data_IF_548568952554
#
_entry.id   IF_548568952554
#
_cell.length_a   1.000
_cell.length_b   1.000
_cell.length_c   1.000
_cell.angle_alpha   90.00
_cell.angle_beta   90.00
_cell.angle_gamma   90.00
#
_symmetry.space_group_name_H-M   'P 1'
#
loop_
_entity.id
_entity.type
_entity.pdbx_description
1 polymer ?
#
# COMPACT_ATOMS: atom_id res chain seq x y z
N UNK A 1 18.82 -31.80 -4.66
CA UNK A 1 17.17 -31.32 -4.11
C UNK A 1 17.26 -30.26 -3.00
N UNK A 2 16.94 -28.89 -3.50
CA UNK A 2 16.77 -27.79 -2.83
C UNK A 2 15.20 -28.03 -2.13
N UNK A 3 14.95 -28.37 -1.07
CA UNK A 3 13.60 -27.94 -0.08
C UNK A 3 13.51 -26.70 -0.07
N UNK A 4 12.59 -25.96 -0.84
CA UNK A 4 12.11 -24.82 -1.14
C UNK A 4 10.97 -24.51 0.12
N UNK A 5 11.22 -24.42 1.48
CA UNK A 5 10.56 -24.93 2.76
C UNK A 5 9.63 -23.44 2.55
N UNK A 6 8.80 -22.94 1.85
CA UNK A 6 7.79 -22.19 2.11
C UNK A 6 6.86 -21.50 3.13
N UNK A 7 7.64 -20.55 4.14
CA UNK A 7 6.88 -20.48 5.34
C UNK A 7 5.44 -20.27 5.37
N UNK A 8 4.49 -21.16 4.81
CA UNK A 8 2.97 -20.38 5.20
C UNK A 8 2.72 -19.99 6.54
N UNK A 9 2.81 -18.44 6.80
CA UNK A 9 2.04 -17.66 8.10
C UNK A 9 0.68 -18.56 8.29
N UNK A 10 0.41 -19.65 9.20
CA UNK A 10 -1.05 -19.74 9.47
C UNK A 10 -1.87 -18.64 10.37
N UNK A 11 -3.10 -18.19 9.78
CA UNK A 11 -3.88 -16.73 10.38
C UNK A 11 -4.67 -17.32 10.68
N UNK A 12 -5.46 -17.29 11.97
CA UNK A 12 -7.10 -17.61 12.76
C UNK A 12 -7.94 -17.63 11.50
N UNK A 13 -8.83 -18.78 12.13
CA UNK A 13 -10.42 -18.97 11.16
C UNK A 13 -11.15 -18.17 11.15
N UNK A 14 -11.72 -17.68 10.21
CA UNK A 14 -13.52 -16.29 10.61
C UNK A 14 -13.65 -15.22 10.07
N UNK A 15 -12.74 -15.12 8.59
CA UNK A 15 -13.73 -14.07 7.59
C UNK A 15 -12.81 -14.36 6.37
N UNK A 16 -12.81 -14.05 5.35
CA UNK A 16 -12.08 -13.60 4.29
C UNK A 16 -10.94 -13.20 4.35
N UNK A 17 -9.94 -13.48 4.43
CA UNK A 17 -8.37 -13.03 4.54
C UNK A 17 -7.72 -13.00 3.59
N UNK A 18 -6.69 -12.05 3.64
CA UNK A 18 -5.19 -11.79 2.95
C UNK A 18 -4.97 -12.83 2.88
N UNK A 19 -4.41 -13.23 2.05
CA UNK A 19 -3.90 -14.43 1.75
C UNK A 19 -1.59 -13.79 1.58
N UNK A 20 -0.94 -14.09 1.49
CA UNK A 20 0.46 -13.96 0.69
C UNK A 20 1.05 -14.96 0.93
N UNK A 21 2.71 -15.11 -0.11
CA UNK A 21 3.49 -15.79 -0.27
C UNK A 21 4.89 -15.16 -0.39
N UNK A 22 6.03 -15.49 0.17
CA UNK A 22 7.14 -14.91 0.04
C UNK A 22 8.39 -15.64 -0.94
N UNK A 23 8.84 -15.20 -1.75
CA UNK A 23 9.24 -15.61 -2.65
C UNK A 23 10.82 -14.18 -2.48
N UNK A 24 11.86 -15.02 -2.04
CA UNK A 24 13.12 -14.56 -1.36
C UNK A 24 13.09 -13.48 -0.83
N UNK A 25 12.98 -11.95 -2.04
CA UNK A 25 12.69 -10.68 -1.90
C UNK A 25 11.43 -10.10 -2.26
N UNK A 26 10.56 -11.01 -2.85
CA UNK A 26 9.03 -10.08 -3.06
C UNK A 26 7.93 -11.37 -2.65
N UNK A 27 7.06 -10.19 -2.21
CA UNK A 27 6.17 -11.07 -1.90
C UNK A 27 4.77 -10.92 -2.55
N UNK A 28 4.40 -12.17 -2.95
CA UNK A 28 2.90 -11.80 -3.85
C UNK A 28 1.90 -11.76 -2.60
N UNK A 29 0.65 -10.92 -2.96
CA UNK A 29 -0.39 -10.60 -1.82
C UNK A 29 -2.04 -10.54 -2.87
N UNK A 30 -2.71 -11.20 -1.92
CA UNK A 30 -3.88 -11.34 -2.42
C UNK A 30 -4.69 -10.58 -1.30
N UNK A 31 -5.79 -9.34 -1.43
CA UNK A 31 -6.26 -8.91 -0.25
C UNK A 31 -7.53 -9.04 -0.57
N UNK A 32 -8.85 -9.86 0.26
CA UNK A 32 -9.93 -10.02 -0.47
C UNK A 32 -10.86 -8.52 -0.30
N UNK A 33 -12.11 -9.15 -0.76
CA UNK A 33 -13.41 -8.48 -0.53
C UNK A 33 -14.00 -8.13 0.95
N UNK A 34 -13.82 -6.72 0.96
CA UNK A 34 -14.33 -6.42 2.05
C UNK A 34 -13.05 -5.81 2.77
N UNK A 35 -11.58 -5.95 2.54
CA UNK A 35 -10.55 -5.70 3.14
C UNK A 35 -10.34 -4.61 2.62
N UNK A 36 -9.36 -3.50 3.60
CA UNK A 36 -9.07 -2.50 3.62
C UNK A 36 -7.69 -2.50 2.93
N UNK A 37 -6.76 -1.83 2.37
CA UNK A 37 -5.82 -2.31 1.32
C UNK A 37 -4.40 -1.70 2.63
N UNK A 38 -4.62 -0.40 2.92
CA UNK A 38 -3.33 -0.09 3.82
C UNK A 38 -3.43 -0.76 5.12
N UNK A 39 -4.43 -1.59 5.79
CA UNK A 39 -4.51 -2.14 6.68
C UNK A 39 -3.63 -3.57 6.42
N UNK A 40 -4.44 -3.72 5.44
CA UNK A 40 -3.24 -5.26 5.14
C UNK A 40 -2.06 -5.03 4.65
N UNK A 41 -1.89 -4.01 3.95
CA UNK A 41 -0.61 -3.62 3.74
C UNK A 41 0.69 -4.25 4.94
N UNK A 42 -0.23 -3.15 5.82
CA UNK A 42 0.74 -2.97 6.99
C UNK A 42 0.82 -4.29 7.86
N UNK A 43 -0.33 -5.46 7.94
CA UNK A 43 -0.07 -6.20 8.64
C UNK A 43 0.80 -7.14 7.83
N UNK A 44 0.83 -7.36 6.75
CA UNK A 44 1.90 -8.12 6.00
C UNK A 44 3.68 -7.21 6.00
N UNK A 45 3.78 -5.95 6.01
CA UNK A 45 4.71 -5.24 6.48
C UNK A 45 5.25 -5.55 7.73
N UNK A 46 4.32 -5.34 8.63
CA UNK A 46 4.96 -6.44 10.14
C UNK A 46 5.37 -7.39 10.41
N UNK A 47 4.90 -8.15 10.09
CA UNK A 47 4.47 -9.96 10.19
C UNK A 47 5.61 -10.56 9.00
N UNK A 48 6.30 -9.59 7.98
CA UNK A 48 7.02 -10.00 7.40
C UNK A 48 8.85 -9.34 7.50
N UNK A 49 8.78 -8.29 8.46
CA UNK A 49 9.44 -7.46 9.54
C UNK A 49 10.22 -6.86 8.03
N UNK A 50 9.43 -6.02 7.20
CA UNK A 50 9.63 -5.20 6.01
C UNK A 50 10.08 -3.84 6.61
N UNK A 51 11.14 -3.22 6.14
CA UNK A 51 11.86 -1.89 6.92
C UNK A 51 12.00 -0.75 5.28
N UNK A 52 11.66 -1.80 3.98
CA UNK A 52 12.14 -0.97 3.17
C UNK A 52 11.21 -1.74 1.50
N UNK A 53 10.70 -1.54 0.63
CA UNK A 53 10.02 -2.07 0.20
C UNK A 53 9.36 -1.45 -1.37
N UNK A 54 9.38 -1.28 -2.48
CA UNK A 54 8.65 -0.96 -3.46
C UNK A 54 7.17 -1.99 -3.66
N UNK A 55 5.89 -1.09 -3.52
CA UNK A 55 4.82 -1.63 -3.90
C UNK A 55 4.08 -1.23 -5.26
N UNK A 56 3.16 -2.48 -5.73
CA UNK A 56 2.60 -2.25 -7.00
C UNK A 56 1.40 -3.19 -7.09
N UNK A 57 0.15 -2.91 -7.28
CA UNK A 57 -1.17 -3.12 -6.88
C UNK A 57 -1.96 -3.28 -8.24
N UNK A 58 -3.24 -4.17 -8.47
CA UNK A 58 -4.30 -3.92 -9.43
C UNK A 58 -5.12 -4.31 -8.84
N UNK A 59 -6.74 -4.43 -8.98
CA UNK A 59 -7.59 -4.77 -8.17
C UNK A 59 -8.74 -4.28 -8.73
N UNK A 60 -10.30 -4.36 -8.33
CA UNK A 60 -11.91 -3.62 -7.70
C UNK A 60 -11.82 -3.02 -6.66
N UNK A 61 -12.04 -1.94 -6.42
CA UNK A 61 -12.25 -1.39 -5.09
C UNK A 61 -14.36 -0.51 -5.23
N UNK A 62 -14.77 -0.14 -4.03
CA UNK A 62 -15.91 0.30 -3.82
C UNK A 62 -15.97 1.55 -3.02
N UNK A 63 -15.22 1.44 -1.98
CA UNK A 63 -14.90 2.95 -1.30
C UNK A 63 -13.73 3.53 -0.91
N UNK A 64 -12.83 4.42 -1.28
CA UNK A 64 -11.85 4.96 -0.97
C UNK A 64 -12.78 6.26 -0.85
N UNK A 65 -10.75 6.84 -0.40
CA UNK A 65 -10.66 8.10 -0.12
C UNK A 65 -8.87 8.83 -1.19
N UNK A 66 -8.81 9.30 -1.72
CA UNK A 66 -7.67 10.39 -2.42
C UNK A 66 -7.28 11.62 -2.15
N UNK A 67 -6.33 11.99 -1.92
CA UNK A 67 -6.28 13.71 -2.20
C UNK A 67 -5.04 14.30 -2.95
N UNK A 68 -4.80 15.61 -2.61
CA UNK A 68 -3.90 16.14 -2.90
C UNK A 68 -3.46 17.00 -2.18
N UNK A 69 -1.85 17.20 -1.50
CA UNK A 69 -1.45 18.15 -1.04
C UNK A 69 -1.11 19.36 -1.66
N UNK A 70 -1.56 20.61 -1.23
CA UNK A 70 -0.91 22.16 -2.16
C UNK A 70 0.00 22.58 -1.25
N UNK A 71 1.42 22.52 -1.52
CA UNK A 71 2.60 22.76 -0.91
C UNK A 71 2.10 23.82 -0.54
N UNK A 72 1.64 25.19 -1.31
CA UNK A 72 1.66 26.44 -1.24
C UNK A 72 0.76 26.81 -0.39
N UNK A 73 0.11 25.99 0.20
CA UNK A 73 -1.48 26.71 1.05
C UNK A 73 -0.84 25.46 2.37
N UNK A 74 0.42 25.15 2.16
CA UNK A 74 0.44 23.80 2.92
C UNK A 74 -0.89 22.84 3.38
N UNK A 75 -1.90 22.50 2.49
CA UNK A 75 -3.28 21.99 2.69
C UNK A 75 -3.65 20.94 2.30
N UNK A 76 -4.23 19.68 3.08
CA UNK A 76 -4.72 18.68 2.11
C UNK A 76 -5.86 18.75 1.76
N UNK A 77 -6.22 18.02 0.76
CA UNK A 77 -7.43 18.29 -0.12
C UNK A 77 -7.74 16.48 -0.43
N UNK A 78 -8.71 16.29 0.06
CA UNK A 78 -9.56 14.56 0.12
C UNK A 78 -10.57 15.20 -0.56
N UNK A 79 -10.68 13.40 -1.19
CA UNK A 79 -12.28 13.62 -1.62
C UNK A 79 -12.51 11.97 -1.53
N UNK A 80 -13.95 11.27 -1.20
CA UNK A 80 -14.34 10.09 -0.80
C UNK A 80 -14.93 9.96 -1.90
N UNK A 81 -15.28 8.32 -2.46
CA UNK A 81 -15.44 8.32 -3.80
C UNK A 81 -16.72 6.84 -3.04
N UNK A 82 -17.63 6.46 -3.40
CA UNK A 82 -18.26 5.07 -3.53
C UNK A 82 -18.97 4.68 -5.30
N UNK A 83 -18.56 3.52 -5.49
CA UNK A 83 -19.27 3.17 -6.60
C UNK A 83 -18.20 1.74 -6.99
N UNK A 84 -18.24 1.33 -8.03
CA UNK A 84 -17.27 0.81 -9.02
C UNK A 84 -16.45 1.05 -9.65
N UNK A 85 -15.18 0.67 -9.09
CA UNK A 85 -13.74 0.82 -9.47
C UNK A 85 -12.77 0.32 -9.78
N UNK A 86 -12.00 -0.07 -11.33
CA UNK A 86 -10.52 -0.82 -11.31
C UNK A 86 -9.63 0.51 -10.80
N UNK A 87 -8.76 -0.36 -9.85
CA UNK A 87 -7.66 0.15 -9.68
C UNK A 87 -6.75 -0.07 -10.82
N UNK A 88 -6.61 1.41 -11.67
CA UNK A 88 -5.49 0.90 -13.05
C UNK A 88 -3.95 1.34 -12.52
N UNK A 89 -3.69 1.66 -11.49
CA UNK A 89 -2.43 1.73 -10.83
C UNK A 89 -2.68 2.03 -9.33
N UNK A 90 -1.55 1.33 -8.73
CA UNK A 90 -1.42 1.45 -7.37
C UNK A 90 0.07 1.34 -6.61
N UNK A 91 0.50 2.43 -6.60
CA UNK A 91 1.86 2.50 -6.68
C UNK A 91 2.68 3.07 -5.04
N UNK A 92 3.60 2.61 -5.13
CA UNK A 92 4.61 3.00 -3.69
C UNK A 92 5.53 2.61 -3.09
N UNK A 93 6.31 3.25 -1.78
CA UNK A 93 7.09 2.52 -0.92
C UNK A 93 6.26 2.50 0.72
N UNK A 94 7.42 1.13 1.00
CA UNK A 94 7.23 0.95 2.62
C UNK A 94 8.44 1.71 3.10
N UNK A 95 8.97 2.41 3.68
CA UNK A 95 10.27 2.69 4.42
C UNK A 95 9.73 3.18 6.34
N UNK A 96 10.55 3.49 6.68
CA UNK A 96 10.27 4.03 8.09
C UNK A 96 10.38 5.36 8.32
N UNK A 97 9.71 5.75 9.36
CA UNK A 97 9.79 7.10 10.20
C UNK A 97 10.27 7.17 11.57
N UNK A 98 11.35 7.07 11.94
CA UNK A 98 11.70 6.93 13.60
C UNK A 98 12.22 5.66 14.01
N UNK A 99 11.95 4.46 12.71
CA UNK A 99 12.52 3.49 12.97
C UNK A 99 10.78 2.56 12.90
N UNK A 100 9.42 3.18 12.77
CA UNK A 100 8.75 2.66 12.52
C UNK A 100 7.92 2.38 11.14
N UNK A 101 6.90 1.70 11.08
CA UNK A 101 6.24 1.63 9.77
C UNK A 101 5.50 2.86 9.15
N UNK A 102 6.63 3.09 8.44
CA UNK A 102 5.50 4.29 7.34
C UNK A 102 5.18 3.53 5.62
N UNK A 103 3.83 3.80 5.31
CA UNK A 103 4.05 3.74 4.12
C UNK A 103 3.41 5.14 3.03
N UNK A 104 3.57 5.24 1.98
CA UNK A 104 3.06 6.32 1.19
C UNK A 104 2.89 5.75 -0.58
N UNK A 105 2.04 5.63 -0.81
CA UNK A 105 0.85 5.18 -1.67
C UNK A 105 0.35 6.37 -2.38
N UNK A 106 0.13 5.95 -3.87
CA UNK A 106 -0.77 6.49 -4.22
C UNK A 106 -1.58 5.72 -5.42
N UNK A 107 -2.34 6.03 -5.70
CA UNK A 107 -3.71 5.32 -6.63
C UNK A 107 -4.27 6.20 -8.03
N UNK A 108 -4.77 5.56 -8.60
CA UNK A 108 -5.24 5.68 -9.53
C UNK A 108 -6.57 4.91 -9.80
N UNK A 109 -7.67 5.29 -10.74
CA UNK A 109 -8.77 4.41 -10.65
C UNK A 109 -9.69 4.70 -11.71
N UNK A 110 -10.36 3.85 -12.49
CA UNK A 110 -11.22 3.66 -13.62
C UNK A 110 -12.35 3.54 -13.31
N UNK A 111 -13.50 4.27 -13.79
CA UNK A 111 -14.63 3.71 -13.81
C UNK A 111 -15.11 3.47 -14.89
N UNK A 112 -16.46 2.98 -15.04
CA UNK A 112 -17.61 2.26 -16.24
C UNK A 112 -17.14 2.91 -17.33
N UNK A 113 -17.06 4.44 -17.94
CA UNK A 113 -16.91 5.11 -18.80
C UNK A 113 -15.65 5.03 -19.29
N UNK A 114 -14.39 4.41 -18.43
CA UNK A 114 -13.12 4.54 -18.15
C UNK A 114 -12.02 5.74 -18.74
N UNK A 115 -13.14 6.52 -17.36
CA UNK A 115 -12.55 8.01 -16.66
C UNK A 115 -11.51 7.79 -15.72
N UNK A 116 -10.28 8.02 -15.85
CA UNK A 116 -9.20 8.00 -14.74
C UNK A 116 -9.12 9.28 -13.92
N UNK A 117 -8.51 8.69 -12.59
CA UNK A 117 -8.60 9.98 -11.67
C UNK A 117 -7.42 9.46 -10.28
N UNK A 118 -7.14 10.25 -9.74
CA UNK A 118 -5.88 9.52 -8.65
C UNK A 118 -5.71 10.06 -7.74
N UNK A 119 -4.88 10.02 -6.86
CA UNK A 119 -4.35 10.52 -5.71
C UNK A 119 -3.42 9.71 -4.73
N UNK A 120 -3.42 10.52 -4.11
CA UNK A 120 -2.43 9.96 -2.96
C UNK A 120 -3.48 9.22 -1.79
N UNK A 121 -3.26 7.53 -1.66
CA UNK A 121 -4.22 6.74 -1.01
C UNK A 121 -4.02 7.20 0.61
N UNK A 122 -5.61 7.38 0.71
CA UNK A 122 -5.74 7.55 2.17
C UNK A 122 -6.67 6.29 2.79
N UNK A 123 -7.40 5.82 2.11
CA UNK A 123 -8.33 4.26 2.42
C UNK A 123 -8.63 3.91 1.13
N UNK A 124 -8.69 2.62 0.94
CA UNK A 124 -9.29 1.69 -0.18
C UNK A 124 -10.05 0.31 0.21
N UNK A 125 -11.23 -0.30 0.30
CA UNK A 125 -11.92 -0.83 0.33
C UNK A 125 -12.07 -1.98 -1.08
N UNK A 126 -11.46 -3.27 -0.69
CA UNK A 126 -12.27 -4.43 -1.77
C UNK A 126 -13.04 -4.55 -2.21
N UNK A 127 -13.85 -4.60 -3.72
CA UNK A 127 -14.68 -4.60 -4.04
C UNK A 127 -14.92 -6.00 -4.25
N UNK A 128 -14.13 -6.98 -4.87
CA UNK A 128 -13.55 -8.38 -5.71
C UNK A 128 -12.17 -8.75 -5.30
N UNK A 129 -11.17 -8.17 -5.50
CA UNK A 129 -9.63 -8.67 -5.26
C UNK A 129 -8.79 -7.35 -5.46
N UNK A 130 -7.71 -7.66 -4.51
CA UNK A 130 -6.15 -6.56 -5.23
C UNK A 130 -5.05 -7.64 -5.14
N UNK A 131 -4.48 -7.84 -5.77
CA UNK A 131 -3.27 -8.42 -6.45
C UNK A 131 -2.33 -7.58 -6.30
N UNK A 132 -1.34 -8.05 -5.29
CA UNK A 132 -0.16 -6.89 -4.98
C UNK A 132 1.27 -7.45 -4.94
N UNK A 133 2.15 -6.96 -5.37
CA UNK A 133 3.34 -7.23 -5.38
C UNK A 133 4.26 -6.25 -4.95
N UNK A 134 5.40 -6.83 -3.77
CA UNK A 134 5.83 -6.19 -2.92
C UNK A 134 7.30 -6.52 -2.98
N UNK A 135 8.26 -5.22 -3.39
CA UNK A 135 9.39 -6.18 -3.70
C UNK A 135 10.32 -5.51 -3.22
N UNK A 136 11.19 -5.98 -2.11
CA UNK A 136 11.54 -5.74 -0.60
C UNK A 136 13.19 -5.44 -1.16
N UNK A 137 13.23 -4.13 -0.70
CA UNK A 137 14.82 -3.80 -0.63
C UNK A 137 15.56 -4.23 0.77
N UNK A 138 16.90 -4.85 0.23
CA UNK A 138 17.39 -4.81 1.38
C UNK A 138 18.05 -3.81 2.15
N UNK A 139 17.72 -3.23 2.81
CA UNK A 139 18.28 -1.73 3.49
C UNK A 139 17.10 -0.99 4.07
N UNK A 140 17.34 0.51 4.83
CA UNK A 140 16.37 0.75 5.19
C UNK A 140 16.30 2.16 4.91
N UNK A 141 15.62 3.12 4.63
CA UNK A 141 15.37 4.62 4.46
C UNK A 141 14.18 4.87 5.37
N UNK A 142 15.06 6.11 6.37
CA UNK A 142 14.18 6.76 7.48
C UNK A 142 13.66 8.04 6.30
N UNK A 143 12.51 8.44 7.28
CA UNK A 143 11.73 10.00 6.83
C UNK A 143 12.18 11.02 7.59
N UNK A 144 12.04 12.19 7.54
CA UNK A 144 12.26 13.34 8.02
C UNK A 144 11.25 14.63 7.61
N UNK A 145 10.69 15.13 8.62
CA UNK A 145 9.71 16.06 8.56
C UNK A 145 10.37 17.80 7.78
N UNK A 146 10.18 17.92 6.75
CA UNK A 146 10.69 19.08 6.07
C UNK A 146 9.81 20.72 6.64
N UNK A 147 9.82 21.13 6.99
CA UNK A 147 9.05 22.66 7.49
C UNK A 147 9.03 23.48 6.37
N UNK A 148 9.73 23.29 5.41
CA UNK A 148 9.78 23.92 3.96
C UNK A 148 8.51 23.59 2.93
N UNK A 149 8.24 22.37 2.66
CA UNK A 149 7.58 21.43 1.79
C UNK A 149 6.03 21.28 2.79
N UNK A 150 6.29 21.09 4.41
CA UNK A 150 5.29 20.80 5.22
C UNK A 150 5.00 19.05 5.19
N UNK A 151 5.84 18.30 4.14
CA UNK A 151 5.44 16.63 4.53
C UNK A 151 6.98 15.85 5.12
N UNK A 152 6.91 14.68 5.14
CA UNK A 152 8.05 13.56 5.53
C UNK A 152 8.54 13.22 4.45
N UNK A 153 9.46 13.48 4.30
CA UNK A 153 10.53 13.37 3.14
C UNK A 153 11.31 12.33 3.44
N UNK A 154 11.96 11.18 2.22
CA UNK A 154 13.41 10.60 2.34
C UNK A 154 14.49 11.44 3.05
N UNK A 155 15.18 10.69 4.03
CA UNK A 155 16.04 11.30 4.89
C UNK A 155 17.15 10.49 4.55
N UNK A 156 18.24 10.59 4.39
CA UNK A 156 19.36 9.53 3.52
C UNK A 156 20.49 9.73 4.35
N UNK A 157 20.59 10.82 4.90
CA UNK A 157 21.60 10.87 6.70
C UNK A 157 21.36 10.19 7.12
N UNK A 158 20.42 9.28 7.69
CA UNK A 158 20.02 8.07 8.79
C UNK A 158 20.56 7.07 8.63
#
# INVERSE_FOLDING_TARGET
LCNDMATQIEIPEGRNKMEYRKFDNVIIARIDKGEEILEQLKAIAVNANIKLASINALGAINDFTIGVYKTDEKKYYSNSFKGYYEITSLTGTINTMDGEYYAHLHMSVGNEKGEVFGGHLNQAIVSATCEMVISIVNGDVDRCYSDEIGLNLFDFSR
#
